data_IF_933036259864
#
_entry.id   IF_933036259864
#
_cell.length_a   1.000
_cell.length_b   1.000
_cell.length_c   1.000
_cell.angle_alpha   90.00
_cell.angle_beta   90.00
_cell.angle_gamma   90.00
#
_symmetry.space_group_name_H-M   'P 1'
#
loop_
_entity.id
_entity.type
_entity.pdbx_description
1 polymer ?
#
# COMPACT_ATOMS: atom_id res chain seq x y z
N UNK A 1 -41.94 36.26 -11.65
CA UNK A 1 -42.82 35.35 -11.91
C UNK A 1 -41.42 34.40 -12.64
N UNK A 2 -41.34 32.93 -12.12
CA UNK A 2 -40.53 32.11 -12.22
C UNK A 2 -39.49 31.66 -12.67
N UNK A 3 -38.69 31.54 -11.59
CA UNK A 3 -37.07 30.86 -11.35
C UNK A 3 -37.36 29.41 -11.46
N UNK A 4 -36.91 29.05 -12.35
CA UNK A 4 -36.95 27.21 -12.44
C UNK A 4 -35.93 26.74 -11.45
N UNK A 5 -36.20 26.09 -10.21
CA UNK A 5 -35.73 25.24 -9.47
C UNK A 5 -35.34 24.13 -10.12
N UNK A 6 -34.09 23.96 -10.48
CA UNK A 6 -33.57 22.33 -10.63
C UNK A 6 -33.27 21.75 -8.92
N UNK A 7 -34.04 21.46 -8.55
CA UNK A 7 -33.80 20.41 -7.06
C UNK A 7 -33.48 18.96 -8.01
N UNK A 8 -33.02 18.09 -6.94
CA UNK A 8 -32.60 16.89 -7.19
C UNK A 8 -31.83 16.09 -7.71
N UNK A 9 -30.69 15.79 -7.81
CA UNK A 9 -29.97 14.22 -7.39
C UNK A 9 -30.87 13.39 -7.90
N UNK A 10 -30.33 12.42 -8.95
CA UNK A 10 -30.24 10.75 -9.22
C UNK A 10 -28.73 10.55 -9.55
N UNK A 11 -28.04 10.18 -8.67
CA UNK A 11 -26.78 9.32 -9.11
C UNK A 11 -27.08 8.57 -10.50
N UNK A 12 -25.95 8.47 -10.89
CA UNK A 12 -25.38 7.46 -12.68
C UNK A 12 -24.31 6.97 -12.23
N UNK A 13 -24.37 5.71 -11.52
CA UNK A 13 -23.30 4.46 -11.71
C UNK A 13 -21.87 5.12 -12.27
N UNK A 14 -21.29 4.37 -10.52
CA UNK A 14 -20.07 3.65 -10.53
C UNK A 14 -20.06 2.65 -11.18
N UNK A 15 -19.64 2.76 -12.45
CA UNK A 15 -19.23 1.43 -13.72
C UNK A 15 -17.83 1.23 -13.51
N UNK A 16 -17.54 0.27 -12.29
CA UNK A 16 -16.05 -0.82 -12.87
C UNK A 16 -16.13 -0.56 -14.36
N UNK A 17 -14.84 -0.40 -14.62
CA UNK A 17 -13.64 -1.33 -15.69
C UNK A 17 -13.24 -1.85 -15.42
N UNK A 18 -12.89 -3.17 -15.33
CA UNK A 18 -11.51 -4.36 -15.48
C UNK A 18 -11.83 -4.37 -16.76
N UNK A 19 -10.74 -4.15 -17.62
CA UNK A 19 -10.12 -4.48 -18.74
C UNK A 19 -8.56 -5.27 -18.88
N UNK A 20 -8.81 -6.55 -18.50
CA UNK A 20 -7.79 -7.40 -19.01
C UNK A 20 -6.51 -7.69 -20.18
N UNK A 21 -5.45 -8.11 -19.76
CA UNK A 21 -4.87 -8.39 -20.99
C UNK A 21 -4.15 -7.68 -22.07
N UNK A 22 -3.22 -7.01 -21.92
CA UNK A 22 -2.12 -7.07 -23.36
C UNK A 22 -0.60 -7.61 -23.00
N UNK A 23 0.19 -8.30 -23.23
CA UNK A 23 0.97 -9.40 -23.32
C UNK A 23 2.29 -8.83 -24.07
N UNK A 24 3.47 -8.59 -23.23
CA UNK A 24 4.77 -8.73 -24.16
C UNK A 24 5.24 -8.56 -25.38
N UNK A 25 6.33 -7.15 -25.14
CA UNK A 25 7.51 -7.66 -25.56
C UNK A 25 8.71 -6.92 -25.05
N UNK A 26 9.47 -7.43 -24.73
CA UNK A 26 11.43 -7.52 -24.41
C UNK A 26 12.06 -6.41 -24.52
N UNK A 27 13.23 -5.97 -24.00
CA UNK A 27 14.59 -5.35 -23.72
C UNK A 27 15.69 -6.55 -23.40
N UNK A 28 16.35 -7.34 -24.11
CA UNK A 28 17.09 -8.30 -23.44
C UNK A 28 18.51 -7.25 -23.19
N UNK A 29 19.21 -7.55 -22.02
CA UNK A 29 20.16 -7.60 -21.85
C UNK A 29 21.18 -8.71 -20.83
N UNK A 30 21.56 -9.57 -21.95
CA UNK A 30 22.13 -11.02 -21.26
C UNK A 30 23.50 -10.84 -21.32
N UNK A 31 23.98 -11.00 -20.22
CA UNK A 31 25.27 -11.38 -19.53
C UNK A 31 25.57 -11.90 -18.10
N UNK A 32 25.87 -13.37 -18.72
CA UNK A 32 25.94 -14.83 -17.63
C UNK A 32 26.30 -14.49 -16.42
N UNK A 33 26.23 -15.40 -15.71
CA UNK A 33 27.63 -15.95 -14.70
C UNK A 33 26.57 -16.65 -12.98
N UNK A 34 26.24 -17.58 -13.34
CA UNK A 34 26.78 -18.77 -11.72
C UNK A 34 25.54 -18.73 -10.34
N UNK A 35 25.04 -19.63 -10.65
CA UNK A 35 24.14 -20.63 -10.29
C UNK A 35 24.06 -20.10 -8.26
N UNK A 36 23.36 -19.68 -7.56
CA UNK A 36 22.94 -20.64 -6.43
C UNK A 36 21.51 -20.65 -6.16
N UNK A 37 20.71 -21.70 -5.90
CA UNK A 37 19.32 -21.74 -5.88
C UNK A 37 19.23 -21.11 -4.32
N UNK A 38 18.57 -19.79 -4.51
CA UNK A 38 17.25 -19.74 -3.96
C UNK A 38 16.28 -19.10 -4.65
N UNK A 39 14.58 -18.96 -4.67
CA UNK A 39 13.90 -18.66 -5.67
C UNK A 39 13.78 -17.54 -5.38
N UNK A 40 14.27 -16.11 -6.09
CA UNK A 40 14.60 -14.86 -6.63
C UNK A 40 13.57 -14.84 -7.82
N UNK A 41 11.77 -15.09 -7.51
CA UNK A 41 11.05 -14.67 -8.39
C UNK A 41 9.60 -13.88 -7.67
N UNK A 42 9.75 -13.46 -6.91
CA UNK A 42 8.74 -12.54 -6.25
C UNK A 42 9.38 -11.45 -5.87
N UNK A 43 10.13 -10.44 -6.73
CA UNK A 43 11.01 -9.78 -5.98
C UNK A 43 10.64 -8.09 -5.97
N UNK A 44 9.44 -8.18 -5.71
CA UNK A 44 9.03 -6.38 -6.25
C UNK A 44 8.25 -6.49 -4.98
N UNK A 45 8.83 -6.93 -3.39
CA UNK A 45 7.82 -7.01 -2.13
C UNK A 45 9.05 -6.46 -1.21
N UNK A 46 9.47 -5.21 -0.89
CA UNK A 46 10.05 -4.17 -0.11
C UNK A 46 10.16 -5.32 0.85
N UNK A 47 11.95 -5.05 1.40
CA UNK A 47 12.01 -5.66 2.38
C UNK A 47 11.13 -5.33 4.13
N UNK A 48 10.89 -3.83 3.84
CA UNK A 48 9.90 -3.39 4.78
C UNK A 48 8.61 -3.72 4.97
N UNK A 49 7.89 -4.01 3.80
CA UNK A 49 6.22 -4.19 3.75
C UNK A 49 6.56 -5.85 3.89
N UNK A 50 7.49 -6.49 3.50
CA UNK A 50 7.54 -8.21 3.97
C UNK A 50 7.44 -8.38 5.69
N UNK A 51 8.15 -7.58 6.15
CA UNK A 51 8.10 -7.36 7.81
C UNK A 51 7.09 -7.02 7.82
N UNK A 52 6.47 -5.97 7.16
CA UNK A 52 4.92 -5.50 7.80
C UNK A 52 3.66 -7.10 8.02
N UNK A 53 3.64 -7.69 6.73
CA UNK A 53 3.02 -7.94 6.43
C UNK A 53 3.02 -10.03 7.33
N UNK A 54 4.49 -10.04 8.06
CA UNK A 54 4.80 -10.94 8.53
C UNK A 54 4.53 -10.78 10.11
N UNK A 55 4.40 -9.46 10.37
CA UNK A 55 4.08 -9.30 11.57
C UNK A 55 2.71 -9.63 11.87
N UNK A 56 1.48 -9.53 11.15
CA UNK A 56 0.34 -9.09 11.00
C UNK A 56 -0.08 -7.55 11.98
N UNK A 57 0.74 -6.51 11.38
CA UNK A 57 0.66 -5.38 11.78
C UNK A 57 -0.09 -4.42 10.76
N UNK A 58 -0.42 -4.93 9.81
CA UNK A 58 -0.26 -4.57 8.41
C UNK A 58 -1.60 -3.12 8.48
N UNK A 59 -2.68 -3.60 9.26
CA UNK A 59 -3.88 -2.45 9.76
C UNK A 59 -3.26 -1.06 10.08
N UNK A 60 -2.80 -1.11 11.14
CA UNK A 60 -2.06 -0.43 11.93
C UNK A 60 -1.11 0.07 11.41
N UNK A 61 -0.09 -0.34 9.91
CA UNK A 61 0.34 0.46 8.91
C UNK A 61 -0.40 1.32 8.00
N UNK A 62 -1.51 0.55 7.60
CA UNK A 62 -2.17 0.95 6.71
C UNK A 62 -3.16 2.19 7.15
N UNK A 63 -3.70 2.25 8.46
CA UNK A 63 -4.38 3.73 8.74
C UNK A 63 -3.42 4.78 9.42
N UNK A 64 -1.71 4.59 9.70
CA UNK A 64 -1.13 5.49 9.49
C UNK A 64 -1.07 6.18 8.64
N UNK A 65 -0.42 5.15 7.35
CA UNK A 65 -0.14 5.45 5.70
C UNK A 65 -1.02 6.75 4.91
N UNK A 66 -2.95 5.77 5.84
CA UNK A 66 -3.88 6.87 5.31
C UNK A 66 -3.68 7.97 5.72
N UNK A 67 -3.59 8.28 6.98
CA UNK A 67 -3.49 9.58 8.34
C UNK A 67 -2.74 10.51 7.15
N UNK A 68 -1.48 10.13 7.04
CA UNK A 68 -0.69 10.87 6.17
C UNK A 68 -1.07 11.57 4.53
N UNK A 69 -1.63 10.27 4.07
CA UNK A 69 -2.00 10.44 2.81
C UNK A 69 -2.98 11.96 2.50
N UNK A 70 -4.18 11.69 3.75
CA UNK A 70 -5.05 12.51 4.42
C UNK A 70 -4.88 13.93 4.62
N UNK A 71 -3.36 13.66 5.47
CA UNK A 71 -3.00 15.21 6.66
C UNK A 71 -1.62 15.82 5.72
N UNK A 72 -0.97 15.19 5.13
CA UNK A 72 0.24 15.06 4.85
C UNK A 72 1.38 15.79 5.52
N UNK A 73 0.71 15.21 7.01
CA UNK A 73 1.77 16.09 7.89
C UNK A 73 1.78 14.75 9.15
N UNK A 74 2.62 13.80 9.38
CA UNK A 74 3.10 12.78 10.26
C UNK A 74 3.26 13.17 11.61
N UNK A 75 3.31 14.77 11.99
CA UNK A 75 2.76 15.24 13.34
C UNK A 75 1.30 15.11 14.11
N UNK A 76 0.73 15.00 12.49
CA UNK A 76 -1.19 14.80 13.21
C UNK A 76 -1.70 13.63 12.97
N UNK A 77 -0.92 12.38 12.82
CA UNK A 77 -0.75 10.67 12.98
C UNK A 77 -0.43 10.27 14.27
N UNK A 78 0.01 11.04 14.73
CA UNK A 78 0.33 10.32 16.24
C UNK A 78 -0.41 9.28 16.97
N UNK A 79 -1.68 9.56 17.02
CA UNK A 79 -2.14 8.07 17.51
C UNK A 79 -1.95 6.65 16.72
N UNK A 80 -2.03 6.83 15.23
CA UNK A 80 -2.11 6.02 14.51
C UNK A 80 -0.47 5.49 14.25
N UNK A 81 0.19 6.16 14.52
CA UNK A 81 1.45 6.25 15.01
C UNK A 81 1.78 5.10 16.37
N UNK A 82 1.35 5.83 16.98
CA UNK A 82 1.46 5.15 18.61
C UNK A 82 0.84 3.40 18.65
N UNK A 83 -0.47 3.74 17.67
CA UNK A 83 -1.27 1.83 17.76
C UNK A 83 0.14 0.94 16.79
N UNK A 84 0.34 1.75 16.08
CA UNK A 84 1.47 0.72 14.75
C UNK A 84 2.78 0.18 15.69
N UNK A 85 3.42 1.58 16.29
CA UNK A 85 4.03 1.05 17.35
C UNK A 85 4.23 0.22 18.18
N UNK A 86 2.59 0.11 18.94
CA UNK A 86 2.22 -0.77 20.16
C UNK A 86 1.96 -2.35 19.32
N UNK A 87 1.29 -2.08 17.97
CA UNK A 87 1.31 -3.50 17.64
C UNK A 87 2.78 -3.95 16.86
N UNK A 88 3.78 -3.39 16.51
CA UNK A 88 4.89 -4.00 16.36
C UNK A 88 5.51 -4.57 17.92
N UNK A 89 5.67 -3.66 18.74
CA UNK A 89 5.86 -3.86 19.79
C UNK A 89 5.75 -5.17 20.29
N UNK A 90 4.58 -5.87 20.08
CA UNK A 90 3.85 -6.88 20.75
C UNK A 90 3.91 -8.03 19.93
N UNK A 91 4.87 -7.88 18.06
CA UNK A 91 4.35 -8.89 17.42
C UNK A 91 5.25 -8.93 16.71
N UNK A 92 6.16 -7.53 16.34
CA UNK A 92 7.35 -7.03 15.54
C UNK A 92 8.47 -7.60 16.49
N UNK A 93 9.52 -8.58 16.30
CA UNK A 93 10.84 -7.73 16.77
C UNK A 93 11.17 -6.42 16.69
N UNK A 94 10.84 -5.35 16.97
CA UNK A 94 11.45 -4.48 16.94
C UNK A 94 13.50 -4.38 16.74
N UNK A 95 14.13 -4.63 16.16
CA UNK A 95 15.39 -4.42 15.68
C UNK A 95 15.06 -2.97 15.69
N UNK A 96 16.16 -2.17 16.69
CA UNK A 96 16.23 -1.13 16.97
C UNK A 96 17.10 -1.14 16.24
N UNK A 97 16.98 -0.65 15.20
CA UNK A 97 18.73 -0.19 14.17
C UNK A 97 18.90 0.74 14.66
N UNK A 98 20.76 1.04 15.26
CA UNK A 98 20.77 1.66 15.85
C UNK A 98 20.97 3.17 15.18
#
# INVERSE_FOLDING_TARGET
MTYFKRTDLASKEASLQPESKETVKNSESTSNGNSDNNNDDDDDEDAWDKRIKTTGCFKENEALLICHADTGDWRKCLAEMSAFKQCMKRNGRFSEDP
#
